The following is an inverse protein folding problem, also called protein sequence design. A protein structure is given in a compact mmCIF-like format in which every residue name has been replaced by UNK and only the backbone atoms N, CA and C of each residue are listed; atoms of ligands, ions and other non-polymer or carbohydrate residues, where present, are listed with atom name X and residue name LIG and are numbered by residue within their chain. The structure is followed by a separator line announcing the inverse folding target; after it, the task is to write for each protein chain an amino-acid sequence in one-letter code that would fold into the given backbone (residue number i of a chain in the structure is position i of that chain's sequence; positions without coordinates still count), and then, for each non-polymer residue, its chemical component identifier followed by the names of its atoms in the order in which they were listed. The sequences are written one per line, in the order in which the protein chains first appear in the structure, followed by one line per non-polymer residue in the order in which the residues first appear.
data_IF_698981148026
#
_entry.id   IF_698981148026
#
_cell.length_a   1.000
_cell.length_b   1.000
_cell.length_c   1.000
_cell.angle_alpha   90.00
_cell.angle_beta   90.00
_cell.angle_gamma   90.00
#
_symmetry.space_group_name_H-M   'P 1'
#
loop_
_entity.id
_entity.type
_entity.pdbx_description
1 polymer ?
#
# COMPACT_ATOMS: atom_id res chain seq x y z
N UNK A 1 -3.74 11.48 -29.91
CA UNK A 1 -4.13 12.85 -29.69
C UNK A 1 -2.65 13.48 -29.83
N UNK A 2 -1.70 13.70 -29.13
CA UNK A 2 -0.70 14.68 -29.14
C UNK A 2 0.30 14.86 -30.62
N UNK A 3 -0.09 13.99 -31.67
CA UNK A 3 0.60 14.14 -32.73
C UNK A 3 -0.09 15.95 -33.77
N UNK A 4 -0.62 16.31 -33.28
CA UNK A 4 -1.51 17.60 -34.06
C UNK A 4 -1.77 18.56 -33.18
N UNK A 5 -1.42 18.85 -32.01
CA UNK A 5 -1.33 19.88 -31.03
C UNK A 5 0.30 21.09 -30.88
N UNK A 6 -0.22 22.20 -31.08
CA UNK A 6 0.78 23.24 -31.56
C UNK A 6 1.69 23.20 -30.16
N UNK A 7 3.26 23.47 -30.38
CA UNK A 7 3.55 23.71 -29.12
C UNK A 7 3.33 24.63 -27.83
N UNK A 8 3.32 24.67 -26.80
CA UNK A 8 2.49 25.35 -25.71
C UNK A 8 1.04 25.37 -25.48
N UNK A 9 0.54 24.75 -26.29
CA UNK A 9 -0.56 23.93 -25.87
C UNK A 9 -0.93 22.62 -24.90
N UNK A 10 0.12 21.85 -25.41
CA UNK A 10 -0.24 20.38 -24.87
C UNK A 10 -0.50 20.46 -23.74
N UNK A 11 -0.02 20.97 -22.66
CA UNK A 11 0.18 20.90 -21.36
C UNK A 11 -1.74 21.78 -20.71
N UNK A 12 -2.37 22.00 -21.58
CA UNK A 12 -3.64 22.79 -21.66
C UNK A 12 -4.42 21.21 -21.83
N UNK A 13 -3.79 21.22 -23.51
CA UNK A 13 -5.02 19.89 -23.53
C UNK A 13 -5.05 18.71 -22.95
N UNK A 14 -3.54 18.78 -22.24
CA UNK A 14 -3.49 17.33 -21.33
C UNK A 14 -4.34 17.75 -19.97
N UNK A 15 -4.22 18.32 -19.80
CA UNK A 15 -4.94 18.57 -18.29
C UNK A 15 -6.58 18.83 -18.40
N UNK A 16 -6.62 19.41 -19.73
CA UNK A 16 -8.40 19.47 -20.15
C UNK A 16 -9.12 18.12 -20.14
N UNK A 17 -8.46 17.26 -21.22
CA UNK A 17 -8.78 16.06 -21.61
C UNK A 17 -8.86 15.06 -20.46
N UNK A 18 -7.36 15.29 -19.16
CA UNK A 18 -7.66 14.08 -18.63
C UNK A 18 -8.90 14.37 -16.89
N UNK A 19 -8.93 16.19 -17.04
CA UNK A 19 -10.39 16.32 -16.12
C UNK A 19 -11.29 15.75 -16.78
N UNK A 20 -11.79 16.28 -17.99
CA UNK A 20 -13.17 16.26 -19.00
C UNK A 20 -13.33 14.22 -18.66
N UNK A 21 -12.03 13.30 -18.72
CA UNK A 21 -12.28 12.11 -18.84
C UNK A 21 -12.23 11.45 -17.07
N UNK A 22 -11.40 12.51 -16.63
CA UNK A 22 -11.64 11.95 -14.95
C UNK A 22 -13.33 12.54 -14.50
N UNK A 23 -13.83 13.33 -15.00
CA UNK A 23 -15.28 13.66 -14.48
C UNK A 23 -16.32 12.82 -15.80
N UNK A 24 -16.03 12.48 -16.44
CA UNK A 24 -16.88 11.44 -17.39
C UNK A 24 -16.46 10.21 -16.43
N UNK A 25 -15.76 9.61 -16.31
CA UNK A 25 -15.64 8.49 -15.37
C UNK A 25 -15.80 8.18 -14.07
N UNK A 26 -15.92 9.79 -13.50
CA UNK A 26 -16.61 9.93 -12.19
C UNK A 26 -18.12 9.45 -12.09
N UNK A 27 -18.43 10.50 -13.01
CA UNK A 27 -19.65 10.18 -13.62
C UNK A 27 -20.34 8.67 -13.77
N UNK A 28 -19.82 8.33 -14.40
CA UNK A 28 -19.85 6.43 -15.39
C UNK A 28 -19.93 5.71 -13.22
N UNK A 29 -18.33 5.79 -12.89
CA UNK A 29 -18.56 5.43 -11.39
C UNK A 29 -19.59 5.55 -10.63
N UNK A 30 -19.96 6.41 -10.31
CA UNK A 30 -21.09 6.94 -9.55
C UNK A 30 -22.69 6.57 -9.88
N UNK A 31 -22.89 6.35 -11.08
CA UNK A 31 -24.60 6.09 -11.50
C UNK A 31 -24.06 4.41 -11.74
N UNK A 32 -23.59 3.85 -12.16
CA UNK A 32 -22.97 2.31 -12.85
C UNK A 32 -22.68 1.59 -11.75
N UNK A 33 -21.28 2.17 -10.72
CA UNK A 33 -21.00 0.74 -9.50
C UNK A 33 -21.67 1.86 -8.20
N UNK A 34 -22.10 3.04 -8.15
CA UNK A 34 -22.70 3.53 -6.58
C UNK A 34 -23.52 2.51 -6.70
N UNK A 35 -24.94 2.07 -7.25
CA UNK A 35 -25.78 1.24 -6.63
C UNK A 35 -25.09 0.09 -6.34
N UNK A 36 -24.57 -0.85 -7.67
CA UNK A 36 -24.32 -2.31 -7.13
C UNK A 36 -23.83 -1.79 -5.62
N UNK A 37 -22.60 -0.85 -5.37
CA UNK A 37 -21.62 -0.97 -4.15
C UNK A 37 -22.98 -0.79 -3.31
N UNK A 38 -23.83 -0.05 -3.35
CA UNK A 38 -24.33 0.44 -1.93
C UNK A 38 -25.56 -0.74 -1.90
N UNK A 39 -26.26 -1.71 -3.15
CA UNK A 39 -27.34 -2.89 -2.66
C UNK A 39 -26.13 -4.11 -2.00
N UNK A 40 -24.80 -4.17 -2.50
CA UNK A 40 -24.19 -4.73 -1.51
C UNK A 40 -23.47 -4.80 -0.43
N UNK A 41 -23.62 -3.41 -0.01
CA UNK A 41 -23.28 -3.03 1.73
C UNK A 41 -24.81 -3.21 2.35
N UNK A 42 -25.78 -2.61 1.59
CA UNK A 42 -26.86 -2.76 2.71
C UNK A 42 -27.25 -4.52 2.53
N UNK A 43 -26.98 -5.56 1.83
CA UNK A 43 -27.10 -6.79 1.74
C UNK A 43 -26.10 -7.30 2.77
N UNK A 44 -25.10 -7.18 2.91
CA UNK A 44 -23.96 -7.31 4.26
C UNK A 44 -24.67 -6.67 5.73
N UNK A 45 -24.79 -5.51 5.65
CA UNK A 45 -25.53 -4.72 6.74
C UNK A 45 -26.43 -5.35 7.35
N UNK A 46 -28.02 -5.81 6.57
CA UNK A 46 -28.67 -6.78 7.09
C UNK A 46 -28.40 -7.87 7.29
N UNK A 47 -27.60 -8.66 6.40
CA UNK A 47 -26.86 -10.04 7.27
C UNK A 47 -26.36 -9.89 8.91
N UNK A 48 -25.03 -8.95 8.99
CA UNK A 48 -24.56 -8.78 10.18
C UNK A 48 -25.94 -8.29 10.97
N UNK A 49 -26.80 -6.78 10.86
CA UNK A 49 -28.11 -7.23 11.77
C UNK A 49 -28.93 -8.28 12.35
N UNK A 50 -29.45 -8.86 11.04
CA UNK A 50 -29.86 -10.57 11.63
C UNK A 50 -29.53 -11.30 12.53
N UNK A 51 -28.04 -11.38 12.41
CA UNK A 51 -27.02 -12.43 12.85
C UNK A 51 -26.95 -11.69 14.78
N UNK A 52 -26.98 -10.25 14.65
CA UNK A 52 -26.82 -9.62 15.75
C UNK A 52 -28.44 -9.72 16.58
N UNK A 53 -29.30 -9.75 15.89
CA UNK A 53 -30.36 -10.01 16.67
C UNK A 53 -30.35 -11.23 17.61
N UNK A 54 -30.08 -11.84 16.24
CA UNK A 54 -30.18 -14.01 16.73
C UNK A 54 -29.08 -13.98 17.99
N UNK A 55 -28.29 -13.19 18.35
CA UNK A 55 -27.52 -13.52 19.49
C UNK A 55 -26.54 -14.45 18.85
N UNK A 56 -26.46 -14.36 17.34
CA UNK A 56 -25.12 -15.65 16.80
C UNK A 56 -23.68 -14.88 16.88
N UNK A 57 -23.36 -13.64 17.54
CA UNK A 57 -22.21 -12.84 17.00
C UNK A 57 -21.18 -13.47 16.45
N UNK A 58 -20.54 -14.69 16.95
CA UNK A 58 -19.37 -15.29 16.23
C UNK A 58 -19.94 -15.30 14.70
N UNK A 59 -21.05 -15.41 14.51
CA UNK A 59 -21.05 -15.73 12.74
C UNK A 59 -21.05 -14.63 11.92
N UNK A 60 -21.34 -13.56 12.76
CA UNK A 60 -20.85 -12.09 12.27
C UNK A 60 -19.32 -12.18 10.77
N UNK A 61 -18.56 -12.59 11.42
CA UNK A 61 -17.59 -12.63 10.51
C UNK A 61 -17.78 -13.48 8.93
N UNK A 62 -18.70 -13.87 9.02
CA UNK A 62 -18.89 -13.97 7.23
C UNK A 62 -19.36 -13.19 7.09
N UNK A 63 -20.03 -12.13 7.19
CA UNK A 63 -20.05 -10.69 6.38
C UNK A 63 -19.23 -9.77 6.49
N UNK A 64 -18.26 -9.52 7.73
CA UNK A 64 -17.43 -8.81 8.07
C UNK A 64 -16.21 -9.06 7.03
N UNK A 65 -15.42 -10.05 7.31
CA UNK A 65 -14.28 -10.34 6.61
C UNK A 65 -14.95 -10.25 4.94
N UNK A 66 -15.04 -10.79 4.37
CA UNK A 66 -15.47 -10.83 2.70
C UNK A 66 -15.84 -8.89 2.86
N UNK A 67 -16.75 -8.38 3.70
CA UNK A 67 -17.09 -6.92 3.55
C UNK A 67 -15.71 -6.30 3.72
N UNK A 68 -14.55 -6.41 4.45
CA UNK A 68 -13.30 -5.56 4.44
C UNK A 68 -12.64 -5.92 3.54
N UNK A 69 -12.09 -7.04 2.56
CA UNK A 69 -11.85 -6.99 1.39
C UNK A 69 -11.94 -6.79 0.47
N UNK A 70 -13.55 -6.38 0.58
CA UNK A 70 -14.23 -5.61 -0.80
C UNK A 70 -13.62 -4.01 -0.49
N UNK A 71 -13.36 -4.14 0.34
CA UNK A 71 -12.87 -2.60 0.90
C UNK A 71 -14.76 -1.63 1.48
N UNK A 72 -15.43 -2.42 1.67
CA UNK A 72 -16.82 -2.03 2.54
C UNK A 72 -16.79 -2.30 3.58
N UNK A 73 -15.63 -2.27 4.54
CA UNK A 73 -15.04 -2.24 6.09
C UNK A 73 -15.62 -1.18 6.71
N UNK A 74 -15.67 0.07 5.87
CA UNK A 74 -15.42 1.40 6.65
C UNK A 74 -17.55 1.45 6.64
N UNK A 75 -17.94 0.93 5.93
CA UNK A 75 -19.67 0.53 5.80
C UNK A 75 -20.45 0.20 6.60
N UNK A 76 -19.52 -1.18 6.91
CA UNK A 76 -20.15 -2.10 7.82
C UNK A 76 -19.77 -1.53 9.17
N UNK A 77 -18.68 -0.77 9.70
CA UNK A 77 -18.32 -0.18 10.61
C UNK A 77 -19.21 0.75 11.16
N UNK A 78 -19.03 1.83 10.39
CA UNK A 78 -19.77 2.67 10.68
C UNK A 78 -21.01 3.17 10.40
N UNK A 79 -21.46 2.54 9.55
CA UNK A 79 -23.15 2.08 9.01
C UNK A 79 -23.86 1.42 9.97
N UNK A 80 -23.34 0.26 10.91
CA UNK A 80 -23.62 -0.58 11.42
C UNK A 80 -23.25 -0.89 12.81
N UNK A 81 -21.76 -1.37 12.96
CA UNK A 81 -21.45 -1.95 14.11
C UNK A 81 -21.17 -0.75 15.42
N UNK A 82 -20.61 0.62 14.53
CA UNK A 82 -20.31 1.85 15.75
C UNK A 82 -21.41 2.47 16.28
N UNK A 83 -22.93 2.75 15.62
CA UNK A 83 -23.91 2.91 16.07
C UNK A 83 -24.27 1.71 17.10
N UNK A 84 -24.51 0.48 16.97
CA UNK A 84 -24.73 -0.40 17.89
C UNK A 84 -23.70 -0.16 19.13
N UNK A 85 -22.52 -0.35 18.88
CA UNK A 85 -21.80 -0.32 19.69
C UNK A 85 -21.74 0.93 20.86
N UNK A 86 -22.39 1.85 20.16
CA UNK A 86 -22.54 3.54 20.43
C UNK A 86 -23.70 3.10 21.78
N UNK A 87 -24.33 2.60 21.31
CA UNK A 87 -25.62 2.33 22.10
C UNK A 87 -25.53 1.69 23.36
N UNK A 88 -25.14 0.50 23.13
CA UNK A 88 -24.76 -1.03 23.82
C UNK A 88 -23.70 0.07 24.90
N UNK A 89 -22.71 0.88 24.51
CA UNK A 89 -21.41 1.54 25.51
C UNK A 89 -22.41 2.64 26.30
N UNK A 90 -23.29 3.44 25.92
CA UNK A 90 -24.03 4.36 27.07
C UNK A 90 -24.49 3.20 28.08
N UNK A 91 -25.51 2.28 27.71
CA UNK A 91 -26.16 1.16 28.95
C UNK A 91 -25.19 0.43 29.67
N UNK A 92 -24.06 -0.02 29.13
CA UNK A 92 -23.24 -1.14 29.96
C UNK A 92 -21.52 -0.65 30.03
N UNK A 93 -21.11 0.87 29.70
CA UNK A 93 -19.85 1.62 29.60
C UNK A 93 -18.95 0.80 28.76
N UNK A 94 -18.97 0.02 27.86
CA UNK A 94 -18.59 -1.08 26.99
C UNK A 94 -19.01 -1.68 25.55
N UNK A 95 -18.37 -1.64 24.66
CA UNK A 95 -19.81 -2.50 23.92
C UNK A 95 -18.13 -3.78 22.82
N UNK A 96 -18.64 -4.79 22.56
CA UNK A 96 -18.35 -5.87 21.49
C UNK A 96 -18.13 -5.30 20.33
N UNK A 97 -19.07 -4.64 20.01
CA UNK A 97 -19.35 -4.21 18.49
C UNK A 97 -18.12 -3.61 17.86
N UNK A 98 -16.96 -2.97 18.79
CA UNK A 98 -16.02 -1.84 18.63
C UNK A 98 -14.71 -2.80 18.40
N UNK A 99 -15.18 -3.92 18.79
CA UNK A 99 -14.48 -4.79 18.65
C UNK A 99 -14.12 -5.94 17.12
N UNK A 100 -15.22 -6.23 16.34
CA UNK A 100 -15.24 -7.01 15.81
C UNK A 100 -14.59 -6.82 14.27
N UNK A 101 -14.95 -5.64 13.99
CA UNK A 101 -14.75 -5.13 12.49
C UNK A 101 -13.17 -4.86 12.71
N UNK A 102 -12.76 -3.97 13.73
CA UNK A 102 -11.19 -3.49 13.67
C UNK A 102 -10.47 -4.26 13.97
N UNK A 103 -10.55 -5.35 14.57
CA UNK A 103 -9.70 -6.71 15.12
C UNK A 103 -8.53 -6.97 14.10
N UNK A 104 -7.30 -6.44 14.85
CA UNK A 104 -6.35 -6.71 14.16
C UNK A 104 -5.99 -8.40 14.02
N UNK A 105 -6.11 -9.06 14.82
CA UNK A 105 -5.64 -10.20 14.66
C UNK A 105 -5.77 -11.11 13.72
N UNK A 106 -6.50 -11.53 12.68
CA UNK A 106 -6.90 -12.42 11.96
C UNK A 106 -5.72 -11.96 10.37
N UNK A 107 -5.73 -10.27 10.48
CA UNK A 107 -4.66 -9.84 9.20
C UNK A 107 -3.29 -10.25 10.09
N UNK A 108 -2.87 -10.34 11.50
CA UNK A 108 -1.82 -10.47 11.86
C UNK A 108 -1.38 -11.93 11.29
N UNK A 109 -2.69 -13.17 11.51
CA UNK A 109 -2.57 -14.72 11.56
C UNK A 109 -2.23 -14.61 9.78
N UNK A 110 -3.23 -14.20 9.20
CA UNK A 110 -2.50 -13.95 8.02
C UNK A 110 -1.40 -13.70 6.97
N UNK A 111 -0.73 -12.67 7.74
CA UNK A 111 0.62 -12.01 7.49
C UNK A 111 1.32 -12.80 7.99
N UNK A 112 1.49 -13.79 8.96
CA UNK A 112 2.37 -14.57 10.00
C UNK A 112 2.35 -15.46 8.58
N UNK A 113 1.34 -16.14 8.43
CA UNK A 113 1.52 -17.66 7.37
C UNK A 113 1.53 -17.27 6.39
N UNK A 114 1.92 -16.34 5.96
CA UNK A 114 2.66 -15.74 3.96
C UNK A 114 3.97 -15.67 4.64
N UNK A 115 4.52 -15.21 5.37
CA UNK A 115 5.75 -14.77 5.90
C UNK A 115 6.35 -15.93 6.46
N UNK A 116 5.86 -16.85 6.87
CA UNK A 116 6.89 -18.31 7.14
C UNK A 116 6.57 -19.33 6.46
N UNK A 117 5.62 -19.02 5.64
CA UNK A 117 5.20 -20.42 4.69
C UNK A 117 4.82 -19.82 2.98
N UNK A 118 4.62 -18.41 2.72
CA UNK A 118 4.49 -17.77 1.59
C UNK A 118 5.40 -17.98 0.80
N UNK A 119 5.64 -17.97 -0.76
CA UNK A 119 6.52 -18.20 -1.55
C UNK A 119 6.72 -16.58 -2.38
N UNK A 120 8.14 -16.68 -2.90
CA UNK A 120 8.28 -15.31 -3.88
C UNK A 120 7.92 -14.23 -2.88
N UNK A 121 7.22 -13.07 -3.75
CA UNK A 121 6.90 -11.22 -3.36
C UNK A 121 6.30 -11.66 -2.68
N UNK A 122 5.20 -12.48 -1.98
CA UNK A 122 4.53 -12.40 -0.96
C UNK A 122 4.78 -12.81 0.12
N UNK A 123 6.16 -13.76 0.05
CA UNK A 123 6.26 -13.87 1.32
C UNK A 123 7.79 -12.52 1.36
N UNK A 124 8.66 -11.91 0.81
CA UNK A 124 9.28 -10.63 1.23
C UNK A 124 8.32 -9.58 1.53
N UNK A 125 7.11 -9.27 1.16
CA UNK A 125 6.24 -8.34 1.03
C UNK A 125 5.51 -8.43 2.89
N UNK A 126 5.13 -9.55 3.20
CA UNK A 126 4.48 -10.07 4.53
C UNK A 126 5.03 -9.49 5.69
N UNK A 127 6.21 -9.68 6.00
CA UNK A 127 7.00 -8.41 7.26
C UNK A 127 6.11 -7.29 7.47
N UNK A 128 6.91 -6.20 6.09
CA UNK A 128 6.33 -5.03 6.31
C UNK A 128 5.01 -4.82 6.23
N UNK A 129 3.96 -5.38 6.04
CA UNK A 129 3.14 -5.29 5.70
C UNK A 129 1.74 -5.42 7.55
N UNK A 130 3.13 -6.58 7.94
CA UNK A 130 2.49 -6.99 9.08
C UNK A 130 2.67 -5.97 10.30
N UNK A 131 4.17 -5.35 9.93
CA UNK A 131 3.85 -4.05 11.26
C UNK A 131 3.41 -3.00 11.01
N UNK A 132 3.14 -2.35 9.84
CA UNK A 132 2.17 -1.40 9.41
C UNK A 132 0.46 -1.66 9.50
N UNK A 133 0.33 -3.04 9.48
CA UNK A 133 -1.49 -3.55 9.85
C UNK A 133 -1.53 -3.45 11.38
N UNK A 134 -0.48 -4.25 12.34
CA UNK A 134 -0.59 -4.33 13.28
C UNK A 134 -0.64 -2.84 14.63
N UNK A 135 0.97 -2.55 14.40
CA UNK A 135 1.07 -1.01 14.58
C UNK A 135 0.60 0.21 14.44
N UNK A 136 0.37 0.34 13.10
CA UNK A 136 -0.51 1.18 12.28
C UNK A 136 -1.66 1.33 12.05
N UNK A 137 -2.60 -0.16 12.59
CA UNK A 137 -3.74 0.09 12.36
C UNK A 137 -4.15 -0.01 11.07
N UNK A 138 -3.52 -0.39 10.00
CA UNK A 138 -4.25 0.01 8.59
C UNK A 138 -4.34 -1.37 8.13
N UNK A 139 -5.78 -2.44 7.90
CA UNK A 139 -6.45 -3.31 7.53
C UNK A 139 -5.69 -3.33 6.07
N UNK A 140 -6.37 -2.62 5.37
CA UNK A 140 -6.23 -2.63 3.81
C UNK A 140 -4.83 -3.42 3.30
N UNK A 141 -3.56 -3.41 4.34
CA UNK A 141 -2.55 -4.04 3.75
C UNK A 141 -2.05 -5.37 3.42
N UNK A 142 -3.56 -6.13 4.42
CA UNK A 142 -3.63 -7.81 4.14
C UNK A 142 -4.99 -8.04 3.04
N UNK A 143 -5.63 -7.01 2.51
CA UNK A 143 -6.44 -7.28 1.64
C UNK A 143 -5.89 -7.80 0.04
N UNK A 144 -4.98 -7.16 -0.46
CA UNK A 144 -4.43 -8.05 -1.67
C UNK A 144 -3.77 -9.62 -1.54
N UNK A 145 -3.24 -9.24 -0.58
CA UNK A 145 -2.74 -10.97 0.04
C UNK A 145 -4.15 -11.70 -0.27
N UNK A 146 -5.35 -11.43 0.51
CA UNK A 146 -6.62 -12.20 0.11
C UNK A 146 -7.01 -12.25 -1.30
N UNK A 147 -7.04 -11.04 -1.64
CA UNK A 147 -7.52 -11.18 -3.33
C UNK A 147 -6.98 -11.92 -4.34
N UNK A 148 -5.26 -12.46 -3.64
CA UNK A 148 -4.42 -12.91 -4.47
C UNK A 148 -4.75 -14.74 -4.31
N UNK A 149 -5.30 -15.21 -2.85
CA UNK A 149 -5.79 -16.13 -2.58
C UNK A 149 -7.13 -16.36 -2.07
N UNK A 150 -8.09 -16.41 -2.34
CA UNK A 150 -8.96 -16.06 -1.74
C UNK A 150 -9.97 -17.08 -1.12
N UNK A 151 -9.10 -18.01 -1.30
CA UNK A 151 -9.47 -19.31 -0.35
C UNK A 151 -9.20 -19.15 1.55
N UNK A 152 -8.00 -18.28 1.35
CA UNK A 152 -7.43 -17.22 2.78
C UNK A 152 -8.82 -16.57 3.07
N UNK A 153 -9.74 -16.12 2.59
CA UNK A 153 -11.20 -15.80 3.39
C UNK A 153 -11.41 -16.92 4.17
N UNK A 154 -11.31 -18.11 3.96
CA UNK A 154 -12.01 -19.00 4.94
C UNK A 154 -11.23 -19.20 6.40
N UNK A 155 -9.99 -19.05 5.92
CA UNK A 155 -8.97 -18.70 7.15
C UNK A 155 -9.40 -17.28 7.76
N UNK A 156 -9.71 -16.02 7.71
CA UNK A 156 -9.91 -15.08 7.64
C UNK A 156 -11.34 -15.12 8.39
N UNK A 157 -12.32 -15.89 8.16
CA UNK A 157 -13.61 -15.71 8.66
C UNK A 157 -13.57 -16.91 9.24
N UNK A 158 -13.08 -18.31 10.02
CA UNK A 158 -12.76 -18.78 11.05
C UNK A 158 -11.94 -18.03 12.08
N UNK A 159 -10.90 -17.37 11.67
CA UNK A 159 -10.38 -16.57 12.95
C UNK A 159 -11.21 -15.55 13.87
N UNK A 160 -12.28 -14.70 12.59
CA UNK A 160 -13.09 -13.85 13.01
C UNK A 160 -13.79 -14.40 13.87
N UNK A 161 -14.32 -15.16 13.58
CA UNK A 161 -15.65 -15.85 14.29
C UNK A 161 -14.84 -16.85 15.80
N UNK A 162 -13.70 -17.44 15.89
CA UNK A 162 -13.07 -17.18 16.99
C UNK A 162 -13.14 -16.92 17.98
N UNK A 163 -12.45 -15.13 17.06
CA UNK A 163 -12.33 -14.64 18.03
C UNK A 163 -13.52 -13.57 18.79
N UNK A 164 -14.69 -13.58 17.82
CA UNK A 164 -16.05 -13.17 18.78
C UNK A 164 -16.60 -13.90 19.91
N UNK A 165 -16.16 -14.98 19.75
CA UNK A 165 -16.65 -16.17 20.10
C UNK A 165 -15.66 -16.22 21.90
N UNK A 166 -14.65 -15.67 22.01
CA UNK A 166 -13.74 -15.32 22.50
C UNK A 166 -13.99 -13.91 23.33
N UNK A 167 -14.89 -13.06 22.44
CA UNK A 167 -15.11 -12.06 23.14
C UNK A 167 -16.51 -11.69 23.86
N UNK A 168 -17.24 -12.80 23.12
CA UNK A 168 -18.50 -12.98 24.19
C UNK A 168 -18.47 -13.71 25.46
N UNK A 169 -17.67 -14.96 25.32
CA UNK A 169 -17.56 -15.46 26.15
C UNK A 169 -16.67 -14.97 27.56
N UNK A 170 -15.83 -13.97 26.89
CA UNK A 170 -15.03 -13.42 27.83
C UNK A 170 -15.64 -11.88 28.44
N UNK A 171 -16.53 -11.15 28.10
CA UNK A 171 -17.41 -10.40 28.40
C UNK A 171 -16.07 -9.32 27.47
N UNK A 172 -15.68 -9.45 26.59
CA UNK A 172 -14.93 -8.47 26.00
C UNK A 172 -15.71 -6.97 25.58
N UNK A 173 -15.26 -6.00 25.49
CA UNK A 173 -15.76 -4.61 25.14
C UNK A 173 -15.04 -3.78 24.73
N UNK A 174 -14.98 -2.47 24.28
CA UNK A 174 -14.11 -1.01 24.01
C UNK A 174 -14.87 -0.36 24.58
N UNK A 175 -14.19 0.89 25.07
CA UNK A 175 -15.30 2.40 25.62
C UNK A 175 -15.55 3.11 24.33
N UNK A 176 -15.30 2.88 22.82
CA UNK A 176 -15.59 3.60 22.40
C UNK A 176 -14.92 3.08 20.82
N UNK A 177 -15.31 3.56 19.66
CA UNK A 177 -15.28 3.01 18.44
C UNK A 177 -13.60 3.43 18.33
N UNK A 178 -12.67 2.36 17.68
CA UNK A 178 -11.40 2.52 17.37
C UNK A 178 -10.66 2.85 15.95
N UNK A 179 -10.38 3.46 15.96
CA UNK A 179 -9.80 3.58 14.50
C UNK A 179 -8.37 4.96 14.46
N UNK A 180 -7.24 4.14 13.93
CA UNK A 180 -7.01 2.84 13.59
C UNK A 180 -7.09 1.91 14.28
N UNK A 181 -7.44 0.80 13.22
CA UNK A 181 -7.54 -0.82 14.44
C UNK A 181 -6.29 -1.23 14.50
N UNK A 182 -5.45 -0.44 15.54
CA UNK A 182 -3.85 -1.00 16.37
C UNK A 182 -4.18 -1.62 17.38
N UNK A 183 -3.26 -1.95 17.67
CA UNK A 183 -2.95 -2.78 19.11
C UNK A 183 -2.73 -1.96 20.00
N UNK A 184 -2.11 -0.91 19.81
CA UNK A 184 -2.09 0.38 20.92
C UNK A 184 -3.48 0.93 20.91
N UNK A 185 -4.41 0.80 19.87
CA UNK A 185 -5.61 1.89 20.06
C UNK A 185 -6.69 0.75 20.80
N UNK A 186 -6.66 -0.30 20.31
CA UNK A 186 -6.90 -1.53 21.43
C UNK A 186 -6.79 -0.95 23.25
N UNK A 187 -5.63 -1.39 23.26
CA UNK A 187 -5.05 -1.52 24.42
C UNK A 187 -5.70 -0.02 25.24
N UNK A 188 -5.63 1.06 24.53
CA UNK A 188 -6.29 1.97 25.39
C UNK A 188 -7.65 2.36 25.59
N UNK A 189 -8.52 1.91 24.77
CA UNK A 189 -9.82 2.00 24.90
C UNK A 189 -10.02 0.55 25.51
N UNK A 190 -9.57 -0.32 26.06
CA UNK A 190 -10.20 -1.11 27.05
C UNK A 190 -10.39 -0.58 28.21
N UNK A 191 -11.44 -1.03 29.12
CA UNK A 191 -11.77 -0.63 30.44
C UNK A 191 -11.02 -0.99 30.89
N UNK A 192 -10.69 -0.53 32.25
CA UNK A 192 -10.26 -0.97 33.51
C UNK A 192 -10.63 -2.56 33.88
N UNK A 193 -9.85 -3.40 33.70
CA UNK A 193 -9.94 -4.98 34.14
C UNK A 193 -10.35 -5.79 32.50
N UNK A 194 -10.37 -4.61 31.66
CA UNK A 194 -11.06 -5.58 30.34
C UNK A 194 -9.85 -5.80 29.66
N UNK A 195 -8.45 -5.70 29.69
CA UNK A 195 -7.49 -5.57 28.72
C UNK A 195 -7.35 -7.42 28.18
N UNK A 196 -7.79 -7.77 29.25
CA UNK A 196 -7.37 -9.53 28.93
C UNK A 196 -7.87 -9.83 28.09
N UNK A 197 -9.58 -9.91 28.79
CA UNK A 197 -10.72 -10.41 27.58
C UNK A 197 -10.57 -9.81 26.17
N UNK A 198 -9.97 -8.80 26.00
CA UNK A 198 -9.68 -8.01 24.76
C UNK A 198 -8.59 -8.63 23.75
N UNK A 199 -7.29 -8.63 24.78
CA UNK A 199 -6.09 -9.23 23.91
C UNK A 199 -6.67 -11.26 23.70
N UNK A 200 -7.35 -11.23 24.73
CA UNK A 200 -7.35 -13.29 24.31
C UNK A 200 -7.87 -13.11 23.19
N UNK A 201 -9.19 -12.38 22.70
CA UNK A 201 -9.88 -12.32 21.62
C UNK A 201 -8.77 -12.12 20.46
N UNK A 202 -8.12 -11.12 20.41
CA UNK A 202 -7.23 -10.63 19.43
C UNK A 202 -5.65 -11.87 18.97
N UNK A 203 -5.42 -12.78 20.08
CA UNK A 203 -4.38 -13.24 19.98
C UNK A 203 -5.43 -14.49 19.56
N UNK A 204 -6.94 -15.11 19.94
CA UNK A 204 -7.43 -16.09 19.62
C UNK A 204 -7.64 -15.88 18.05
N UNK A 205 -7.86 -15.25 17.54
CA UNK A 205 -8.05 -14.39 16.17
C UNK A 205 -6.76 -14.63 14.94
N UNK A 206 -5.85 -14.12 15.65
CA UNK A 206 -4.52 -14.22 14.94
C UNK A 206 -4.13 -15.79 15.04
N UNK A 207 -3.88 -16.60 16.14
CA UNK A 207 -3.57 -17.73 15.84
C UNK A 207 -4.50 -19.04 15.10
N UNK A 208 -5.94 -18.86 15.32
CA UNK A 208 -6.65 -19.51 14.29
C UNK A 208 -6.57 -18.91 12.88
N UNK A 209 -6.69 -18.13 12.44
CA UNK A 209 -6.35 -17.48 11.09
C UNK A 209 -5.12 -18.22 10.88
N UNK A 210 -3.89 -17.55 11.74
CA UNK A 210 -2.47 -18.82 10.88
C UNK A 210 -2.34 -19.91 10.76
N UNK A 211 -3.08 -20.56 11.16
CA UNK A 211 -2.74 -22.19 11.71
C UNK A 211 -4.15 -22.59 10.54
N UNK A 212 -5.42 -21.81 10.31
CA UNK A 212 -5.99 -22.17 9.30
C UNK A 212 -5.46 -21.53 7.66
N UNK A 213 -4.89 -20.69 7.83
CA UNK A 213 -3.89 -20.14 6.50
C UNK A 213 -2.92 -20.94 5.99
N UNK A 214 -2.04 -22.03 6.94
CA UNK A 214 -0.91 -22.70 6.55
C UNK A 214 -1.36 -23.40 5.46
N UNK A 215 -2.27 -24.75 5.74
CA UNK A 215 -2.19 -25.50 4.28
C UNK A 215 -2.38 -24.60 3.28
N UNK A 216 -3.28 -23.68 3.08
CA UNK A 216 -3.93 -23.01 2.04
C UNK A 216 -2.78 -21.87 1.31
N UNK A 217 -1.91 -21.44 2.22
CA UNK A 217 -0.68 -20.55 1.93
C UNK A 217 0.46 -21.59 1.03
N UNK A 218 0.17 -22.69 1.67
CA UNK A 218 1.73 -24.15 1.46
C UNK A 218 1.10 -24.44 -0.14
N UNK A 219 -0.06 -24.32 -0.38
CA UNK A 219 -0.46 -25.04 -1.05
C UNK A 219 -0.71 -24.05 -2.62
N UNK A 220 -0.59 -22.95 -2.67
CA UNK A 220 -0.30 -21.76 -3.47
C UNK A 220 0.63 -21.94 -4.43
N UNK A 221 0.51 -22.22 -5.76
CA UNK A 221 1.70 -21.85 -6.62
C UNK A 221 2.00 -20.52 -6.63
N UNK A 222 3.41 -20.16 -6.51
CA UNK A 222 4.08 -18.92 -7.02
C UNK A 222 3.38 -18.27 -8.13
N UNK A 223 2.61 -17.01 -8.34
CA UNK A 223 1.65 -16.13 -8.56
C UNK A 223 2.49 -15.10 -9.71
N UNK A 224 3.36 -15.54 -10.46
CA UNK A 224 4.14 -14.67 -10.87
C UNK A 224 3.57 -13.75 -11.48
N UNK A 225 2.38 -13.77 -11.71
CA UNK A 225 1.17 -12.57 -12.50
C UNK A 225 0.44 -11.64 -11.73
N UNK A 226 1.09 -10.40 -11.61
CA UNK A 226 0.75 -9.29 -10.36
C UNK A 226 1.45 -8.53 -9.50
N UNK A 227 2.58 -9.35 -9.24
CA UNK A 227 3.74 -8.73 -8.19
C UNK A 227 4.23 -7.50 -8.88
N UNK A 228 4.16 -7.13 -10.45
CA UNK A 228 4.57 -5.78 -10.40
C UNK A 228 3.79 -4.41 -9.91
N UNK A 229 2.76 -5.01 -9.38
CA UNK A 229 1.99 -3.65 -8.51
C UNK A 229 2.53 -3.46 -7.50
N UNK A 230 3.21 -4.72 -6.55
CA UNK A 230 3.21 -4.31 -5.78
C UNK A 230 4.80 -4.37 -5.37
N UNK A 231 5.75 -4.12 -5.85
CA UNK A 231 7.25 -3.92 -5.65
C UNK A 231 7.40 -2.84 -5.43
N UNK A 232 6.97 -2.21 -4.02
CA UNK A 232 7.31 -1.32 -3.22
C UNK A 232 9.15 -1.96 -3.14
N UNK A 233 10.35 -1.34 -4.27
CA UNK A 233 11.63 -0.81 -4.04
C UNK A 233 12.36 -1.80 -3.06
N UNK A 234 12.70 -3.28 -3.57
CA UNK A 234 13.76 -4.00 -2.83
C UNK A 234 14.19 -4.67 -4.37
N UNK A 235 14.24 -4.50 -5.03
CA UNK A 235 15.14 -4.74 -6.28
C UNK A 235 16.70 -4.08 -6.41
N UNK A 236 17.48 -4.69 -6.81
CA UNK A 236 18.60 -4.39 -6.74
C UNK A 236 18.83 -3.87 -7.92
N UNK A 237 19.34 -2.24 -8.27
CA UNK A 237 19.97 -1.17 -9.18
C UNK A 237 20.05 -2.29 -10.21
N UNK A 238 19.60 -2.57 -11.25
CA UNK A 238 20.29 -3.16 -12.19
C UNK A 238 20.53 -1.60 -12.99
N UNK A 239 22.08 -1.90 -12.28
CA UNK A 239 23.02 -1.00 -13.22
C UNK A 239 22.85 -1.67 -14.78
N UNK A 240 22.42 -0.78 -15.97
CA UNK A 240 23.22 -1.09 -17.07
C UNK A 240 23.74 -0.52 -17.50
N UNK A 241 25.02 -1.46 -17.74
CA UNK A 241 26.51 -1.71 -17.35
C UNK A 241 27.18 -0.91 -17.94
N UNK A 242 28.10 0.10 -16.95
CA UNK A 242 28.65 1.18 -17.65
C UNK A 242 29.66 1.19 -18.66
N UNK A 243 28.96 1.55 -19.57
CA UNK A 243 30.53 1.99 -21.14
C UNK A 243 31.57 3.17 -19.97
N UNK A 244 32.66 2.19 -20.45
CA UNK A 244 33.82 3.31 -19.93
C UNK A 244 34.00 4.89 -20.20
N UNK A 245 34.37 5.51 -18.91
CA UNK A 245 33.93 7.05 -18.38
C UNK A 245 34.73 7.61 -19.43
N UNK A 246 33.71 8.19 -20.39
CA UNK A 246 33.97 9.90 -20.94
C UNK A 246 33.25 10.88 -19.71
N UNK A 247 33.92 11.92 -18.98
CA UNK A 247 32.77 12.79 -18.60
C UNK A 247 31.69 13.22 -18.91
N UNK A 248 30.76 13.32 -19.00
CA UNK A 248 29.18 13.71 -19.69
C UNK A 248 29.57 15.47 -19.41
N UNK A 249 29.45 15.72 -20.71
CA UNK A 249 29.31 17.49 -20.83
C UNK A 249 27.94 17.71 -20.50
N UNK A 250 27.27 17.28 -19.80
CA UNK A 250 26.02 17.69 -19.21
C UNK A 250 24.93 16.73 -18.58
N UNK A 251 24.60 16.80 -17.27
CA UNK A 251 24.00 15.52 -16.60
C UNK A 251 22.47 16.17 -16.52
N UNK A 252 21.49 15.67 -17.09
CA UNK A 252 20.17 15.83 -16.99
C UNK A 252 19.33 15.21 -16.10
N UNK A 253 18.63 15.72 -14.99
CA UNK A 253 17.63 15.64 -14.44
C UNK A 253 16.22 15.10 -15.45
N UNK A 254 15.37 13.33 -15.10
CA UNK A 254 14.26 13.69 -15.75
C UNK A 254 13.38 13.27 -14.98
N UNK A 255 11.95 14.30 -15.13
CA UNK A 255 10.82 13.73 -14.35
C UNK A 255 9.84 13.70 -15.34
N UNK A 256 8.51 13.81 -15.16
CA UNK A 256 7.40 13.55 -15.96
C UNK A 256 7.01 15.05 -16.72
N UNK A 257 7.14 16.04 -15.86
CA UNK A 257 6.59 17.63 -15.90
C UNK A 257 7.98 18.30 -16.29
N UNK A 258 9.14 18.01 -15.81
CA UNK A 258 10.51 18.57 -15.79
C UNK A 258 10.55 19.50 -14.90
N UNK A 259 10.04 19.78 -14.19
CA UNK A 259 9.40 20.60 -12.97
C UNK A 259 9.48 20.30 -11.52
N UNK A 260 9.66 20.78 -10.38
CA UNK A 260 9.56 19.90 -9.02
C UNK A 260 10.51 19.32 -8.61
N UNK A 261 10.18 17.97 -8.62
CA UNK A 261 11.58 17.04 -7.91
C UNK A 261 13.03 16.55 -8.58
N UNK A 262 12.80 16.93 -10.02
CA UNK A 262 14.21 16.64 -10.74
C UNK A 262 15.24 18.28 -10.56
N UNK A 263 14.00 19.41 -10.50
CA UNK A 263 15.04 20.51 -10.05
C UNK A 263 15.63 20.43 -8.17
N UNK A 264 14.73 19.73 -7.65
CA UNK A 264 15.16 19.63 -6.45
C UNK A 264 16.44 18.45 -6.63
N UNK A 265 16.25 17.83 -7.47
CA UNK A 265 17.26 16.69 -6.88
C UNK A 265 18.69 17.06 -7.79
N UNK A 266 18.68 17.88 -8.95
CA UNK A 266 19.46 18.38 -10.05
C UNK A 266 20.49 19.79 -8.96
N UNK A 267 19.65 20.20 -8.23
CA UNK A 267 20.66 20.78 -7.10
C UNK A 267 20.90 20.18 -6.15
N UNK A 268 20.55 19.28 -5.53
CA UNK A 268 21.51 18.21 -4.42
C UNK A 268 22.53 17.70 -4.93
N UNK A 269 22.57 17.13 -6.10
CA UNK A 269 23.84 16.67 -7.38
C UNK A 269 24.76 17.59 -7.46
N UNK A 270 24.31 18.92 -8.06
CA UNK A 270 25.04 20.21 -8.13
C UNK A 270 26.05 20.37 -7.43
N UNK A 271 25.87 20.61 -5.67
CA UNK A 271 25.89 20.58 -4.55
C UNK A 271 27.12 19.56 -4.33
N UNK A 272 26.85 18.44 -4.52
CA UNK A 272 27.74 16.84 -4.44
C UNK A 272 29.13 17.01 -5.23
N UNK A 273 28.83 17.18 -6.47
CA UNK A 273 29.85 17.13 -7.40
C UNK A 273 30.72 18.96 -7.12
N UNK A 274 30.08 20.01 -6.69
CA UNK A 274 30.53 21.13 -5.85
C UNK A 274 31.61 20.44 -5.08
N UNK A 275 31.51 20.13 -4.05
CA UNK A 275 32.14 19.43 -2.90
C UNK A 275 33.33 18.37 -3.27
N UNK A 276 32.88 17.94 -4.41
CA UNK A 276 34.37 16.85 -4.97
C UNK A 276 34.98 17.41 -6.40
N UNK A 277 35.00 18.97 -6.12
CA UNK A 277 35.61 19.40 -7.24
C UNK A 277 35.54 18.92 -8.69
N UNK A 278 34.06 18.50 -9.01
CA UNK A 278 33.52 17.73 -10.48
C UNK A 278 32.74 19.28 -11.07
N UNK A 279 33.24 20.33 -11.65
CA UNK A 279 32.74 21.14 -12.60
C UNK A 279 32.10 20.26 -13.61
N UNK A 280 30.85 19.76 -13.84
CA UNK A 280 29.98 19.39 -14.58
C UNK A 280 28.42 19.78 -14.58
N UNK A 281 28.01 20.49 -15.20
CA UNK A 281 26.99 20.76 -15.28
C UNK A 281 25.41 19.73 -14.98
N UNK A 282 24.73 20.44 -14.46
CA UNK A 282 23.55 19.74 -14.60
C UNK A 282 22.09 20.38 -14.69
N UNK A 283 21.65 20.09 -15.51
CA UNK A 283 20.36 20.15 -15.39
C UNK A 283 18.68 19.52 -15.31
N UNK A 284 17.55 19.97 -16.17
CA UNK A 284 16.41 19.03 -15.79
C UNK A 284 15.64 19.48 -17.09
N UNK A 285 14.84 19.03 -16.66
CA UNK A 285 13.87 18.99 -18.63
C UNK A 285 13.07 17.52 -18.12
N UNK A 286 11.68 17.82 -18.85
CA UNK A 286 10.55 16.53 -18.97
C UNK A 286 11.17 15.56 -19.69
N UNK A 287 10.23 14.79 -19.07
CA UNK A 287 10.77 13.60 -20.19
C UNK A 287 10.51 13.40 -21.73
N UNK A 288 9.53 14.45 -21.72
CA UNK A 288 9.31 14.65 -23.44
C UNK A 288 10.54 15.83 -24.20
N UNK A 289 10.96 16.27 -23.25
CA UNK A 289 12.00 17.07 -23.46
C UNK A 289 13.71 16.46 -23.40
N UNK A 290 13.67 15.23 -23.52
CA UNK A 290 15.08 14.81 -23.51
C UNK A 290 15.84 14.60 -24.72
N UNK A 291 17.05 15.03 -24.86
CA UNK A 291 17.24 15.04 -25.93
C UNK A 291 17.85 13.43 -26.04
N UNK A 292 17.75 13.16 -27.08
CA UNK A 292 18.25 11.51 -28.06
C UNK A 292 20.11 11.54 -27.46
N UNK A 293 20.42 12.16 -27.62
CA UNK A 293 22.06 12.94 -27.39
C UNK A 293 22.72 12.95 -26.36
N UNK A 294 21.28 12.81 -25.10
CA UNK A 294 21.58 12.79 -23.60
C UNK A 294 22.91 12.01 -23.44
N UNK A 295 24.23 12.60 -22.32
CA UNK A 295 25.25 11.31 -22.34
C UNK A 295 25.07 11.06 -21.20
N UNK A 296 24.24 11.63 -20.05
CA UNK A 296 23.69 10.70 -18.71
C UNK A 296 22.40 11.50 -18.01
N UNK A 297 21.77 10.61 -17.55
CA UNK A 297 20.15 10.78 -17.16
C UNK A 297 20.51 10.32 -15.97
N UNK A 298 19.65 11.30 -14.89
CA UNK A 298 19.18 11.21 -13.52
C UNK A 298 17.77 11.19 -13.51
N UNK A 299 16.63 9.80 -13.43
CA UNK A 299 15.12 10.02 -13.06
C UNK A 299 14.89 9.07 -12.35
N UNK A 300 13.74 9.25 -11.92
CA UNK A 300 12.84 7.91 -11.18
C UNK A 300 12.66 6.64 -12.03
N UNK A 301 13.09 5.84 -11.31
CA UNK A 301 12.96 4.41 -11.78
C UNK A 301 11.74 4.04 -12.37
N UNK A 302 10.54 4.45 -12.53
CA UNK A 302 9.35 4.33 -13.12
C UNK A 302 9.46 5.00 -14.85
N UNK A 303 10.35 5.89 -14.72
CA UNK A 303 10.62 6.81 -16.28
C UNK A 303 12.50 6.10 -16.86
N UNK A 304 12.79 5.41 -16.00
CA UNK A 304 14.00 4.32 -16.37
C UNK A 304 13.79 3.93 -17.95
N UNK A 305 13.40 2.91 -18.28
CA UNK A 305 12.70 1.93 -19.32
C UNK A 305 12.42 3.70 -20.68
N UNK A 306 11.52 4.32 -20.33
CA UNK A 306 11.06 5.32 -21.13
C UNK A 306 12.29 6.38 -21.70
N UNK A 307 12.83 6.76 -20.57
CA UNK A 307 14.53 7.22 -20.43
C UNK A 307 15.42 6.76 -21.95
N UNK A 308 15.56 5.17 -21.29
CA UNK A 308 16.39 4.77 -22.34
C UNK A 308 16.12 4.47 -23.70
N UNK A 309 14.71 4.62 -24.15
CA UNK A 309 14.28 4.62 -25.37
C UNK A 309 14.00 5.79 -26.16
N UNK A 310 14.30 7.14 -25.73
CA UNK A 310 14.55 8.11 -25.56
C UNK A 310 16.35 8.54 -26.63
N UNK A 311 16.81 7.90 -24.84
CA UNK A 311 18.07 8.23 -25.22
C UNK A 311 19.00 7.09 -25.01
N UNK A 312 19.07 5.95 -26.17
CA UNK A 312 19.45 4.95 -25.81
C UNK A 312 20.89 4.63 -25.76
N UNK A 313 21.95 5.99 -25.85
CA UNK A 313 23.27 6.04 -25.30
C UNK A 313 23.65 6.32 -24.82
N UNK A 314 22.41 7.31 -23.65
CA UNK A 314 23.06 7.81 -22.00
C UNK A 314 22.70 6.97 -21.38
N UNK A 315 23.89 7.39 -20.43
CA UNK A 315 23.82 6.20 -18.71
C UNK A 315 22.79 6.75 -18.08
N UNK A 316 21.87 5.75 -17.40
CA UNK A 316 21.36 5.92 -17.03
C UNK A 316 20.76 6.07 -15.26
N UNK A 317 20.85 6.76 -14.42
CA UNK A 317 21.08 6.55 -13.20
C UNK A 317 19.47 6.83 -12.51
N UNK A 318 18.88 5.53 -12.19
CA UNK A 318 17.42 5.36 -11.83
C UNK A 318 17.58 5.77 -9.78
N UNK A 319 16.73 6.82 -9.60
CA UNK A 319 16.50 6.89 -8.10
C UNK A 319 15.17 6.56 -7.87
N UNK A 320 15.17 6.40 -6.47
CA UNK A 320 13.96 6.15 -5.57
C UNK A 320 12.73 7.54 -5.92
N UNK A 321 13.78 8.39 -4.71
CA UNK A 321 13.57 9.54 -4.59
C UNK A 321 14.74 10.71 -4.87
N UNK A 322 14.28 11.63 -5.17
CA UNK A 322 15.16 12.91 -5.57
C UNK A 322 15.61 14.01 -4.26
N UNK A 323 15.51 13.76 -3.18
CA UNK A 323 16.21 13.95 -1.94
C UNK A 323 17.22 13.65 -1.38
N UNK A 324 17.25 12.34 -1.33
CA UNK A 324 18.30 11.06 -0.40
C UNK A 324 18.80 10.10 -0.79
N UNK A 325 18.86 10.48 -2.30
CA UNK A 325 19.24 8.95 -3.18
C UNK A 325 20.69 9.15 -3.10
N UNK A 326 21.02 7.69 -3.06
CA UNK A 326 22.56 7.08 -2.71
C UNK A 326 22.95 6.75 -4.05
N UNK A 327 22.34 7.08 -5.12
CA UNK A 327 22.47 7.17 -6.19
C UNK A 327 23.46 8.17 -6.71
N UNK A 328 23.31 9.52 -5.83
CA UNK A 328 24.25 10.62 -6.23
C UNK A 328 26.01 10.17 -5.74
N UNK A 329 26.09 9.43 -4.24
CA UNK A 329 27.55 9.14 -4.18
C UNK A 329 28.06 8.54 -5.45
N UNK A 330 27.16 7.62 -5.74
CA UNK A 330 28.09 6.75 -6.36
C UNK A 330 28.24 7.71 -8.04
N UNK A 331 27.58 8.18 -8.48
CA UNK A 331 27.78 8.90 -9.88
C UNK A 331 28.84 10.01 -9.24
N UNK A 332 28.86 10.46 -8.10
CA UNK A 332 30.30 11.23 -7.72
C UNK A 332 31.56 10.15 -7.93
N UNK A 333 31.61 9.03 -6.87
CA UNK A 333 32.57 8.13 -7.25
C UNK A 333 32.79 7.97 -9.05
N UNK A 334 32.02 7.80 -9.26
CA UNK A 334 31.82 7.20 -10.68
C UNK A 334 32.21 8.20 -11.70
N UNK A 335 32.49 9.58 -12.17
CA UNK A 335 33.15 10.89 -12.42
C UNK A 335 34.15 11.48 -11.86
N UNK A 336 34.56 10.73 -10.18
CA UNK A 336 35.81 11.10 -10.10
C UNK A 336 36.99 10.10 -10.70
N UNK A 337 38.21 11.34 -11.09
CA UNK A 337 39.08 10.81 -11.67
C UNK A 337 39.71 9.08 -11.01
N UNK A 338 39.97 8.38 -11.60
CA UNK A 338 40.64 7.38 -10.82
C UNK A 338 42.15 7.66 -10.27
N UNK A 339 42.17 7.67 -9.08
CA UNK A 339 43.18 7.83 -8.35
C UNK A 339 44.44 6.59 -9.29
N UNK A 340 45.48 7.78 -9.84
CA UNK A 340 46.43 7.08 -10.48
C UNK A 340 47.57 6.36 -9.02
N UNK A 341 47.41 5.38 -9.40
CA UNK A 341 48.40 4.57 -8.44
C UNK A 341 49.69 4.73 -8.87
#
# INVERSE_FOLDING_TARGET
FGRHIPTGFEMLVNNFSAGILGMGLAIVGFTVAGPFVAGLTAALAAGSRRITAAGYLPLIALFIEPGKVLFINNAINHGVLAPLGVAEAKQLGKSIFFLLEPNPGQGVGLLCAYWLFGKGTTRSSAPGALIIHFFGGIHELYFPFVLMNPLTLVAMIAGGSAAALVFVTLNAGLVATYSPGSIFTAIALAPKGGLLPVLCGIVTGAVVTFVVAIPIVKRASPMEAGAEQFRFATEPVVAVQPKPAARPAVIVFVCEAGMGSSVIGAAVLRRKLGKAQLDIPVTHAALSDLAATAEMVVCQRSLASRAGEIAPGARIYAVDEYINSPAYDQIVRDLAPAERG
#
